data_IF_963973031924
#
_entry.id   IF_963973031924
#
_cell.length_a   1.000
_cell.length_b   1.000
_cell.length_c   1.000
_cell.angle_alpha   90.00
_cell.angle_beta   90.00
_cell.angle_gamma   90.00
#
_symmetry.space_group_name_H-M   'P 1'
#
loop_
_entity.id
_entity.type
_entity.pdbx_description
1 polymer ?
#
# COMPACT_ATOMS: atom_id res chain seq x y z
N UNK A 1 12.45 -19.07 -13.31
CA UNK A 1 11.65 -17.79 -13.77
C UNK A 1 12.80 -16.86 -14.22
N UNK A 2 12.06 -15.76 -14.96
CA UNK A 2 13.21 -15.04 -15.90
C UNK A 2 13.73 -13.96 -14.58
N UNK A 3 14.74 -13.19 -15.14
CA UNK A 3 15.10 -12.30 -14.29
C UNK A 3 14.62 -10.91 -14.28
N UNK A 4 13.56 -10.72 -15.04
CA UNK A 4 12.51 -9.49 -15.29
C UNK A 4 11.53 -9.98 -13.84
N UNK A 5 11.11 -11.29 -13.90
CA UNK A 5 9.97 -11.24 -12.80
C UNK A 5 10.71 -11.74 -11.15
N UNK A 6 11.87 -11.93 -11.12
CA UNK A 6 12.57 -12.26 -9.85
C UNK A 6 12.76 -10.09 -9.52
N UNK A 7 12.64 -9.36 -10.38
CA UNK A 7 12.84 -7.76 -10.29
C UNK A 7 11.58 -7.14 -9.82
N UNK A 8 10.75 -7.94 -10.54
CA UNK A 8 9.04 -7.27 -10.57
C UNK A 8 8.61 -7.50 -8.64
N UNK A 9 8.92 -9.02 -8.45
CA UNK A 9 8.54 -9.31 -7.47
C UNK A 9 9.37 -8.71 -6.19
N UNK A 10 11.03 -8.23 -6.28
CA UNK A 10 11.62 -7.55 -5.03
C UNK A 10 11.05 -5.67 -5.22
N UNK A 11 10.25 -5.53 -6.60
CA UNK A 11 10.29 -4.00 -6.52
C UNK A 11 8.77 -4.26 -5.41
N UNK A 12 7.93 -4.87 -6.00
CA UNK A 12 6.41 -4.77 -5.09
C UNK A 12 6.75 -5.25 -3.65
N UNK A 13 7.96 -5.93 -3.15
CA UNK A 13 8.19 -6.33 -1.65
C UNK A 13 8.70 -4.88 -1.19
N UNK A 14 9.70 -4.39 -1.59
CA UNK A 14 9.79 -3.34 -1.08
C UNK A 14 9.21 -2.54 -1.49
N UNK A 15 7.97 -1.39 -2.44
CA UNK A 15 7.38 -0.75 -2.38
C UNK A 15 6.35 -1.28 -1.00
N UNK A 16 5.68 -2.41 -0.69
CA UNK A 16 4.73 -2.73 0.40
C UNK A 16 5.45 -2.36 1.22
N UNK A 17 6.47 -2.79 1.67
CA UNK A 17 7.40 -2.06 3.30
C UNK A 17 7.44 -1.04 3.33
N UNK A 18 7.73 -0.17 2.46
CA UNK A 18 8.23 0.80 2.45
C UNK A 18 6.89 1.87 2.49
N UNK A 19 6.03 1.92 1.91
CA UNK A 19 4.80 2.51 2.06
C UNK A 19 3.78 2.06 2.97
N UNK A 20 3.94 1.12 3.80
CA UNK A 20 3.44 0.44 5.26
C UNK A 20 4.17 1.00 6.26
N UNK A 21 5.65 1.42 5.97
CA UNK A 21 6.15 1.79 7.22
C UNK A 21 5.90 3.06 7.76
N UNK A 22 6.12 3.63 6.01
CA UNK A 22 5.80 5.56 6.04
C UNK A 22 4.86 5.42 6.32
N UNK A 23 3.51 4.61 5.81
CA UNK A 23 1.99 5.26 6.52
C UNK A 23 1.61 4.78 7.80
N UNK A 24 2.21 3.81 8.42
CA UNK A 24 2.09 3.65 9.91
C UNK A 24 2.80 5.17 10.87
N UNK A 25 4.19 5.65 10.31
CA UNK A 25 5.39 7.00 10.52
C UNK A 25 4.23 8.09 10.59
N UNK A 26 3.43 8.49 10.02
CA UNK A 26 2.80 9.58 9.56
C UNK A 26 1.77 9.83 10.62
N UNK A 27 1.33 8.52 11.45
CA UNK A 27 1.45 8.56 12.83
C UNK A 27 2.04 8.90 13.46
N UNK A 28 1.65 9.20 15.24
CA UNK A 28 2.80 9.40 15.87
C UNK A 28 3.02 7.72 16.70
N UNK A 29 3.20 7.10 16.22
CA UNK A 29 3.53 5.75 16.71
C UNK A 29 4.80 5.35 17.19
N UNK A 30 5.66 5.55 16.13
CA UNK A 30 7.15 5.28 16.17
C UNK A 30 7.69 6.12 17.01
N UNK A 31 7.35 7.18 17.98
CA UNK A 31 7.63 8.24 18.78
C UNK A 31 6.97 7.52 20.32
N UNK A 32 5.56 7.35 20.50
CA UNK A 32 4.96 6.86 21.15
C UNK A 32 5.56 5.53 21.92
N UNK A 33 6.05 4.93 21.29
CA UNK A 33 7.00 3.43 21.56
C UNK A 33 7.63 3.67 21.95
N UNK A 34 8.97 4.85 21.42
CA UNK A 34 10.00 4.58 21.41
C UNK A 34 10.85 4.25 20.64
N UNK A 35 10.37 3.85 19.41
CA UNK A 35 11.21 2.92 18.59
C UNK A 35 12.05 4.06 17.82
N UNK A 36 11.93 5.43 17.56
CA UNK A 36 12.45 6.20 17.42
C UNK A 36 13.57 6.69 18.09
N UNK A 37 13.82 6.39 19.21
CA UNK A 37 15.02 6.42 19.89
C UNK A 37 16.22 4.96 19.96
N UNK A 38 15.53 4.29 19.06
CA UNK A 38 17.14 3.36 18.77
C UNK A 38 17.36 4.41 17.52
N UNK A 39 19.16 3.99 17.80
CA UNK A 39 20.48 4.82 17.10
C UNK A 39 19.88 4.43 15.31
N UNK A 40 19.41 5.67 15.07
CA UNK A 40 19.52 5.38 13.19
C UNK A 40 17.95 5.23 12.97
N UNK A 41 17.62 5.23 13.77
CA UNK A 41 15.95 5.33 13.66
C UNK A 41 14.68 6.53 13.82
N UNK A 42 15.58 7.42 14.33
CA UNK A 42 14.71 9.23 14.45
C UNK A 42 14.01 9.02 13.18
N UNK A 43 14.21 9.11 12.31
CA UNK A 43 13.60 9.61 10.41
C UNK A 43 12.61 8.92 11.10
N UNK A 44 12.15 7.59 11.50
CA UNK A 44 10.35 7.34 11.45
C UNK A 44 9.62 8.08 12.48
N UNK A 45 10.06 9.14 13.00
CA UNK A 45 9.27 10.37 14.16
C UNK A 45 9.05 11.28 12.74
N UNK A 46 9.91 11.58 12.13
CA UNK A 46 9.70 13.41 11.13
C UNK A 46 8.75 12.54 9.66
N UNK A 47 7.96 13.43 10.86
CA UNK A 47 6.40 13.64 9.58
C UNK A 47 6.68 13.49 7.85
N UNK A 48 7.54 15.15 8.24
CA UNK A 48 7.56 15.09 6.59
C UNK A 48 8.51 14.18 5.57
N UNK A 49 9.63 13.77 6.34
CA UNK A 49 10.32 12.07 5.61
C UNK A 49 9.56 11.10 5.54
N UNK A 50 8.84 10.73 6.59
CA UNK A 50 7.75 9.73 6.17
C UNK A 50 6.16 9.81 5.46
N UNK A 51 6.26 11.75 5.12
CA UNK A 51 5.10 11.80 4.01
C UNK A 51 5.32 11.65 2.43
N UNK A 52 6.89 12.42 2.59
CA UNK A 52 7.67 11.98 1.53
C UNK A 52 7.67 10.59 0.80
N UNK A 53 8.75 9.61 1.53
CA UNK A 53 8.83 8.48 1.56
C UNK A 53 7.02 7.87 1.22
N UNK A 54 6.39 7.85 1.73
CA UNK A 54 4.90 7.35 1.34
C UNK A 54 4.30 7.72 0.21
N UNK A 55 4.34 9.08 -0.63
CA UNK A 55 4.29 9.58 -1.65
C UNK A 55 4.65 8.98 -2.65
N UNK A 56 6.18 8.69 -3.17
CA UNK A 56 7.02 8.01 -3.47
C UNK A 56 7.02 6.56 -3.66
N UNK A 57 6.50 5.96 -2.52
CA UNK A 57 5.81 4.43 -2.80
C UNK A 57 4.27 4.67 -3.41
N UNK A 58 3.77 5.34 -3.21
CA UNK A 58 2.35 5.19 -3.30
C UNK A 58 2.52 5.50 -5.19
N UNK A 59 3.29 6.39 -5.44
CA UNK A 59 3.38 6.56 -7.47
C UNK A 59 4.07 5.22 -7.96
N UNK A 60 4.73 4.37 -6.94
CA UNK A 60 5.65 3.27 -7.61
C UNK A 60 4.23 2.07 -7.33
N UNK A 61 3.14 2.30 -6.75
CA UNK A 61 2.18 1.12 -6.43
C UNK A 61 1.39 1.38 -7.44
N UNK A 62 0.64 2.62 -7.66
CA UNK A 62 -0.13 2.96 -8.79
C UNK A 62 0.39 2.25 -10.10
N UNK A 63 1.93 2.83 -10.50
CA UNK A 63 2.29 2.34 -11.63
C UNK A 63 2.40 0.66 -11.80
N UNK A 64 2.34 0.23 -10.77
CA UNK A 64 2.46 -1.46 -10.72
C UNK A 64 1.06 -2.06 -10.81
N UNK A 65 0.27 -1.19 -9.92
CA UNK A 65 -0.99 -1.46 -10.25
C UNK A 65 -1.39 -1.26 -12.23
N UNK A 66 -0.90 -0.38 -12.41
CA UNK A 66 -1.50 0.28 -14.24
C UNK A 66 -0.69 -1.13 -14.68
N UNK A 67 0.52 -1.28 -14.53
CA UNK A 67 1.18 -2.42 -15.30
C UNK A 67 -0.16 -3.35 -14.91
N UNK A 68 -0.35 -3.91 -13.75
CA UNK A 68 -0.86 -5.31 -13.67
C UNK A 68 -2.34 -5.10 -14.59
N UNK A 69 -3.02 -4.18 -14.13
CA UNK A 69 -4.51 -3.83 -14.71
C UNK A 69 -3.95 -4.01 -16.29
N UNK A 70 -2.85 -3.74 -17.74
CA UNK A 70 -2.69 -3.86 -18.44
C UNK A 70 -2.21 -5.03 -19.43
N UNK A 71 -1.35 -5.42 -18.13
CA UNK A 71 -1.28 -7.16 -18.11
C UNK A 71 -2.55 -7.93 -18.28
N UNK A 72 -3.04 -7.99 -17.57
CA UNK A 72 -4.83 -8.68 -17.81
C UNK A 72 -5.50 -8.37 -18.79
N UNK A 73 -5.31 -7.17 -19.14
CA UNK A 73 -6.39 -7.10 -20.10
C UNK A 73 -5.83 -7.17 -21.51
N UNK A 74 -3.95 -7.39 -21.75
CA UNK A 74 -3.82 -7.43 -23.15
C UNK A 74 -3.69 -9.47 -23.04
N UNK A 75 -3.47 -10.13 -22.08
CA UNK A 75 -3.47 -11.41 -21.96
C UNK A 75 -4.66 -11.66 -21.99
N UNK A 76 -4.74 -12.97 -23.15
CA UNK A 76 -5.97 -13.31 -23.81
C UNK A 76 -6.35 -14.36 -22.96
N UNK A 77 -5.63 -15.19 -21.52
CA UNK A 77 -5.93 -15.59 -20.66
C UNK A 77 -6.50 -14.96 -19.04
N UNK A 78 -6.18 -13.86 -19.16
CA UNK A 78 -7.03 -12.79 -18.04
C UNK A 78 -7.00 -13.40 -16.71
N UNK A 79 -8.08 -12.72 -15.93
CA UNK A 79 -8.26 -12.92 -14.37
C UNK A 79 -8.30 -14.54 -14.55
N UNK A 80 -8.58 -15.34 -15.06
CA UNK A 80 -8.69 -16.50 -14.88
C UNK A 80 -7.29 -17.58 -14.46
N UNK A 81 -6.17 -16.52 -14.51
CA UNK A 81 -5.05 -17.09 -14.04
C UNK A 81 -5.22 -16.33 -12.29
N UNK A 82 -6.23 -15.88 -12.08
CA UNK A 82 -6.25 -14.97 -10.49
C UNK A 82 -6.34 -16.30 -9.32
N UNK A 83 -5.80 -16.10 -8.26
CA UNK A 83 -6.33 -17.07 -7.31
C UNK A 83 -7.37 -16.48 -6.91
N UNK A 84 -8.29 -16.77 -5.44
CA UNK A 84 -8.97 -15.88 -4.76
C UNK A 84 -8.40 -15.03 -4.09
N UNK A 85 -6.92 -15.55 -3.69
CA UNK A 85 -5.99 -15.06 -2.65
C UNK A 85 -5.61 -13.69 -3.34
N UNK A 86 -5.60 -13.55 -4.82
CA UNK A 86 -4.91 -12.89 -5.44
C UNK A 86 -5.65 -11.43 -5.74
N UNK A 87 -7.14 -11.99 -6.20
CA UNK A 87 -8.46 -10.52 -6.40
C UNK A 87 -8.35 -10.35 -4.86
N UNK A 88 -8.49 -11.34 -3.71
CA UNK A 88 -9.08 -10.24 -2.59
C UNK A 88 -7.81 -9.09 -1.83
N UNK A 89 -6.96 -9.84 -2.27
CA UNK A 89 -5.36 -8.33 -2.20
C UNK A 89 -5.77 -7.25 -2.90
N UNK A 90 -5.61 -7.42 -4.44
CA UNK A 90 -6.50 -6.12 -5.56
C UNK A 90 -6.88 -5.80 -5.21
N UNK A 91 -8.19 -6.23 -4.79
CA UNK A 91 -9.36 -5.67 -3.86
C UNK A 91 -8.90 -4.66 -3.04
N UNK A 92 -8.15 -4.87 -2.01
CA UNK A 92 -7.57 -4.17 -0.65
C UNK A 92 -6.43 -3.12 -1.22
N UNK A 93 -5.59 -3.35 -2.15
CA UNK A 93 -5.13 -2.45 -3.17
C UNK A 93 -5.76 -1.46 -3.28
N UNK A 94 -6.56 -1.41 -4.29
CA UNK A 94 -7.33 -0.84 -5.32
C UNK A 94 -7.96 0.18 -4.06
N UNK A 95 -8.40 -0.26 -2.65
CA UNK A 95 -9.46 0.51 -2.07
C UNK A 95 -8.43 1.37 -1.43
N UNK A 96 -7.65 0.88 -0.99
CA UNK A 96 -6.28 1.65 -0.47
C UNK A 96 -5.65 2.92 -1.67
N UNK A 97 -5.71 2.59 -2.69
CA UNK A 97 -5.35 3.95 -3.67
C UNK A 97 -5.97 4.46 -3.97
N UNK A 98 -7.38 4.32 -3.97
CA UNK A 98 -9.28 5.25 -4.03
C UNK A 98 -8.78 6.04 -2.49
N UNK A 99 -8.92 5.58 -1.53
CA UNK A 99 -8.79 6.69 -0.21
C UNK A 99 -8.03 7.34 -0.34
N UNK A 100 -6.60 6.86 -0.50
CA UNK A 100 -5.32 7.61 -0.46
C UNK A 100 -5.49 8.49 -1.57
N UNK A 101 -6.21 8.54 -3.09
CA UNK A 101 -6.54 9.47 -3.80
C UNK A 101 -7.24 10.42 -3.10
N UNK A 102 -8.13 10.08 -2.40
CA UNK A 102 -9.36 10.91 -1.78
C UNK A 102 -7.91 11.90 -0.64
N UNK A 103 -7.34 11.15 0.54
CA UNK A 103 -6.76 11.86 1.27
C UNK A 103 -5.49 13.09 0.62
N UNK A 104 -5.09 12.84 -1.07
CA UNK A 104 -4.51 13.90 -1.59
C UNK A 104 -5.06 14.87 -1.57
N UNK A 105 -6.78 14.68 -2.56
CA UNK A 105 -7.38 15.22 -2.95
C UNK A 105 -7.45 16.54 -1.95
N UNK A 106 -8.21 16.27 -0.47
CA UNK A 106 -8.53 16.63 0.87
C UNK A 106 -7.38 17.86 1.11
N UNK A 107 -5.87 17.82 0.86
CA UNK A 107 -4.78 18.52 0.88
C UNK A 107 -4.85 19.51 -0.16
N UNK A 108 -5.62 19.64 -1.25
CA UNK A 108 -5.35 20.66 -2.25
C UNK A 108 -5.91 22.18 -1.72
N UNK A 109 -5.38 23.46 -2.37
CA UNK A 109 -5.97 24.32 -1.87
C UNK A 109 -7.48 24.31 -2.27
N UNK A 110 -8.21 24.74 -1.77
CA UNK A 110 -9.59 25.41 -1.77
C UNK A 110 -10.66 23.98 -2.30
N UNK A 111 -9.96 22.38 -1.26
CA UNK A 111 -11.18 21.97 -1.45
C UNK A 111 -11.16 21.48 -0.18
N UNK A 112 -12.78 21.48 0.86
CA UNK A 112 -12.71 21.01 1.61
C UNK A 112 -13.62 20.25 1.92
N UNK A 113 -12.90 19.16 2.96
CA UNK A 113 -14.11 18.07 2.91
C UNK A 113 -14.44 18.13 4.40
N UNK A 114 -15.82 17.07 4.86
CA UNK A 114 -16.60 17.58 5.95
C UNK A 114 -15.51 16.66 6.99
N UNK A 115 -15.68 16.90 8.33
CA UNK A 115 -14.60 16.49 9.58
C UNK A 115 -15.35 14.80 9.31
N UNK A 116 -16.73 14.24 9.38
CA UNK A 116 -17.02 13.10 8.98
C UNK A 116 -16.66 12.77 8.08
N UNK A 117 -16.37 13.19 6.99
CA UNK A 117 -15.66 12.20 5.39
C UNK A 117 -14.11 11.97 5.84
N UNK A 118 -13.66 13.20 6.23
CA UNK A 118 -12.18 13.23 6.99
C UNK A 118 -11.86 11.53 7.77
N UNK A 119 -12.78 11.52 9.07
CA UNK A 119 -12.42 10.53 9.73
C UNK A 119 -12.91 9.03 9.11
N UNK A 120 -13.86 8.92 8.64
CA UNK A 120 -14.29 8.12 7.46
C UNK A 120 -12.95 7.77 6.47
N UNK A 121 -12.36 8.51 5.46
CA UNK A 121 -11.24 8.78 4.70
C UNK A 121 -10.13 7.80 5.94
N UNK A 122 -9.43 8.45 6.98
CA UNK A 122 -8.39 7.87 7.74
C UNK A 122 -8.68 6.35 8.50
N UNK A 123 -9.63 5.87 9.01
CA UNK A 123 -10.23 5.22 9.25
C UNK A 123 -10.32 4.03 8.02
N UNK A 124 -10.91 4.32 7.08
CA UNK A 124 -11.17 3.13 5.65
C UNK A 124 -9.61 2.47 5.71
N UNK A 125 -8.73 3.91 5.63
CA UNK A 125 -7.37 3.96 4.85
C UNK A 125 -6.83 2.51 5.63
N UNK A 126 -6.15 2.97 6.76
CA UNK A 126 -6.20 1.91 7.72
C UNK A 126 -6.40 0.55 8.17
N UNK A 127 -7.74 0.52 8.01
CA UNK A 127 -8.44 -0.53 8.51
C UNK A 127 -8.53 -1.82 6.68
N UNK A 128 -8.08 -1.12 5.91
CA UNK A 128 -7.76 -1.43 4.31
C UNK A 128 -5.80 -2.46 4.47
N UNK A 129 -5.43 -1.43 4.75
CA UNK A 129 -3.57 -1.76 5.45
C UNK A 129 -3.95 -2.69 6.04
N UNK A 130 -4.47 -3.02 7.63
CA UNK A 130 -4.62 -3.88 8.12
C UNK A 130 -4.88 -5.31 7.48
N UNK A 131 -6.26 -4.99 6.41
CA UNK A 131 -6.58 -6.50 6.33
C UNK A 131 -5.47 -6.54 5.21
N UNK A 132 -5.24 -5.80 4.36
CA UNK A 132 -3.99 -6.24 3.27
C UNK A 132 -2.97 -7.09 4.14
N UNK A 133 -2.25 -6.59 5.05
CA UNK A 133 -1.56 -7.17 6.22
C UNK A 133 -1.79 -8.13 6.05
N UNK A 134 -3.10 -8.45 6.75
CA UNK A 134 -3.55 -9.79 7.36
C UNK A 134 -3.50 -11.27 5.87
N UNK A 135 -4.53 -10.47 5.16
CA UNK A 135 -4.23 -11.39 3.86
C UNK A 135 -3.07 -11.85 3.36
N UNK A 136 -2.50 -10.95 3.73
CA UNK A 136 -0.55 -11.28 3.03
C UNK A 136 0.12 -12.46 3.98
N UNK A 137 -0.42 -12.34 5.47
CA UNK A 137 0.48 -13.55 6.70
C UNK A 137 -0.48 -14.32 6.02
N UNK A 138 -2.07 -14.40 5.96
CA UNK A 138 -2.33 -15.49 5.88
C UNK A 138 -1.91 -16.33 4.54
N UNK A 139 -1.95 -15.89 3.32
CA UNK A 139 -1.24 -15.87 2.41
C UNK A 139 0.27 -17.10 2.79
N UNK A 140 1.10 -16.30 3.26
CA UNK A 140 2.33 -16.67 3.62
C UNK A 140 2.41 -17.99 4.25
N UNK A 141 1.77 -17.77 5.16
CA UNK A 141 1.60 -19.36 6.18
C UNK A 141 0.82 -20.36 5.08
N UNK A 142 -0.35 -20.16 4.39
CA UNK A 142 -1.23 -21.29 3.80
C UNK A 142 -0.63 -21.59 2.40
N UNK A 143 0.84 -21.09 2.32
CA UNK A 143 1.52 -20.70 1.47
C UNK A 143 0.64 -20.86 -0.29
N UNK A 144 -0.42 -19.70 -0.14
CA UNK A 144 -1.50 -19.38 -1.54
C UNK A 144 -0.42 -18.56 -2.25
N UNK A 145 -0.72 -19.01 -3.92
CA UNK A 145 0.23 -18.42 -4.65
C UNK A 145 -0.98 -16.80 -5.21
N UNK A 146 -0.59 -16.00 -5.74
CA UNK A 146 -1.32 -15.07 -6.44
C UNK A 146 -1.71 -15.55 -7.52
N UNK A 147 -1.27 -15.98 -8.31
CA UNK A 147 -1.61 -16.40 -9.44
C UNK A 147 -1.61 -17.68 -9.74
N UNK A 148 -2.02 -18.71 -10.46
CA UNK A 148 -2.62 -20.58 -10.44
C UNK A 148 -1.37 -20.39 -11.69
#
# INVERSE_FOLDING_TARGET
>A
MSSVHKVRKFVYGITLFFITLSGFGQMPIFDRYHISHIPGLGWLAQFYVTHVIHYIFAVILIALCVYAVLDLFLDRKGFVRLTGSGILKGFFILGLVVTGGFMVVKNLPGVYFSHVMIYILDLSHIILCMALLGASAYSLVKRKAWTR
#
